data_IF_655759618704
#
_entry.id   IF_655759618704
#
_cell.length_a   1.000
_cell.length_b   1.000
_cell.length_c   1.000
_cell.angle_alpha   90.00
_cell.angle_beta   90.00
_cell.angle_gamma   90.00
#
_symmetry.space_group_name_H-M   'P 1'
#
loop_
_entity.id
_entity.type
_entity.pdbx_description
1 polymer ?
#
# COMPACT_ATOMS: atom_id res chain seq x y z
N UNK A 1 -13.45 -15.04 9.25
CA UNK A 1 -13.58 -14.44 7.69
C UNK A 1 -12.48 -13.48 7.80
N UNK A 2 -12.45 -12.48 9.00
CA UNK A 2 -11.27 -11.55 8.81
C UNK A 2 -10.58 -11.78 8.45
N UNK A 3 -9.60 -12.98 8.81
CA UNK A 3 -7.71 -13.24 8.53
C UNK A 3 -7.42 -13.46 7.19
N UNK A 4 -8.57 -13.75 6.06
CA UNK A 4 -8.52 -13.84 4.52
C UNK A 4 -8.11 -12.48 3.95
N UNK A 5 -8.78 -11.81 4.21
CA UNK A 5 -8.51 -10.86 3.62
C UNK A 5 -7.17 -9.73 3.77
N UNK A 6 -6.78 -9.77 4.96
CA UNK A 6 -5.53 -9.29 5.20
C UNK A 6 -4.09 -10.50 4.66
N UNK A 7 -4.52 -11.46 4.48
CA UNK A 7 -3.73 -12.09 3.38
C UNK A 7 -3.41 -11.97 2.21
N UNK A 8 -4.72 -11.47 1.60
CA UNK A 8 -4.63 -11.50 -0.27
C UNK A 8 -4.31 -10.21 -0.17
N UNK A 9 -4.12 -8.73 0.52
CA UNK A 9 -3.66 -7.91 0.29
C UNK A 9 -4.80 -6.56 0.03
N UNK A 10 -6.81 -7.19 -0.32
CA UNK A 10 -7.12 -7.02 -0.99
C UNK A 10 -7.88 -5.71 0.54
N UNK A 11 -7.18 -6.02 1.30
CA UNK A 11 -7.47 -4.50 1.90
C UNK A 11 -7.62 -3.04 1.62
N UNK A 12 -8.58 -2.32 1.99
CA UNK A 12 -8.73 -1.34 1.53
C UNK A 12 -7.29 0.13 1.72
N UNK A 13 -6.51 -0.18 2.54
CA UNK A 13 -5.29 0.59 2.53
C UNK A 13 -4.48 0.61 1.44
N UNK A 14 -4.14 -0.91 0.85
CA UNK A 14 -3.47 -1.31 -0.18
C UNK A 14 -4.23 -0.38 -1.59
N UNK A 15 -5.39 0.02 -1.83
CA UNK A 15 -5.65 0.35 -2.85
C UNK A 15 -5.43 2.30 -2.78
N UNK A 16 -5.63 2.66 -1.44
CA UNK A 16 -5.14 3.50 -1.10
C UNK A 16 -3.61 4.36 -1.35
N UNK A 17 -2.66 2.84 -0.97
CA UNK A 17 -1.65 3.06 -1.12
C UNK A 17 -1.36 3.66 -2.54
N UNK A 18 -1.78 2.90 -3.67
CA UNK A 18 -1.25 2.32 -4.94
C UNK A 18 -2.12 3.67 -5.76
N UNK A 19 -3.26 4.34 -5.48
CA UNK A 19 -3.66 5.58 -5.66
C UNK A 19 -2.57 6.63 -5.54
N UNK A 20 -2.01 6.84 -4.13
CA UNK A 20 -1.25 7.94 -3.82
C UNK A 20 0.22 7.78 -4.72
N UNK A 21 0.47 6.45 -5.05
CA UNK A 21 1.88 5.88 -5.81
C UNK A 21 1.80 6.92 -6.95
N UNK A 22 0.81 6.36 -7.86
CA UNK A 22 -0.13 6.76 -8.87
C UNK A 22 0.01 8.41 -9.07
N UNK A 23 -0.11 9.10 -8.06
CA UNK A 23 -0.43 10.77 -8.10
C UNK A 23 1.08 11.00 -7.68
N UNK A 24 1.96 10.52 -6.94
CA UNK A 24 3.18 10.75 -6.44
C UNK A 24 4.46 10.96 -7.86
N UNK A 25 3.77 9.57 -9.09
CA UNK A 25 4.55 9.14 -10.17
C UNK A 25 3.93 10.35 -11.47
N UNK A 26 2.98 11.03 -10.60
CA UNK A 26 2.38 12.06 -11.96
C UNK A 26 2.79 13.56 -11.46
N UNK A 27 3.68 13.57 -10.46
CA UNK A 27 4.30 14.51 -9.68
C UNK A 27 3.11 15.40 -8.98
N UNK A 28 2.24 15.15 -8.79
CA UNK A 28 0.70 15.52 -8.60
C UNK A 28 1.15 15.93 -6.86
N UNK A 29 1.73 14.64 -6.00
CA UNK A 29 1.90 15.20 -4.41
C UNK A 29 3.18 14.51 -4.25
N UNK A 30 3.85 14.88 -3.20
CA UNK A 30 5.03 14.94 -2.75
C UNK A 30 5.01 13.51 -2.67
N UNK A 31 6.59 12.64 -2.84
CA UNK A 31 6.74 10.71 -2.09
C UNK A 31 6.18 10.77 -0.74
N UNK A 32 6.86 11.87 0.20
CA UNK A 32 6.71 11.98 1.30
C UNK A 32 5.47 11.60 1.78
N UNK A 33 4.05 11.80 1.44
CA UNK A 33 2.61 11.55 1.66
C UNK A 33 2.24 9.96 1.44
N UNK A 34 3.24 9.62 0.88
CA UNK A 34 3.02 8.00 0.12
C UNK A 34 3.81 7.48 1.36
N UNK A 35 4.99 8.13 1.71
CA UNK A 35 5.62 7.20 2.86
C UNK A 35 5.01 7.29 4.54
N UNK A 36 4.30 8.99 4.74
CA UNK A 36 3.65 8.47 5.74
C UNK A 36 2.06 7.97 5.63
N UNK A 37 1.62 7.83 4.89
CA UNK A 37 0.63 6.78 4.06
C UNK A 37 1.00 5.73 4.56
N UNK A 38 1.99 4.65 4.26
CA UNK A 38 3.07 3.58 4.95
C UNK A 38 2.55 3.13 5.91
N UNK A 39 3.45 4.35 7.00
CA UNK A 39 3.41 3.96 8.19
C UNK A 39 2.18 4.23 8.92
N UNK A 40 1.30 4.80 8.31
CA UNK A 40 -0.06 5.29 9.27
C UNK A 40 -0.88 4.05 8.72
N UNK A 41 -1.04 3.35 7.66
CA UNK A 41 -1.75 1.77 7.70
C UNK A 41 -1.02 1.02 7.94
N UNK A 42 0.15 0.79 8.00
CA UNK A 42 0.66 -0.41 8.84
C UNK A 42 1.41 -0.87 7.89
N UNK A 43 1.79 -0.41 7.06
CA UNK A 43 1.69 -1.80 5.75
C UNK A 43 3.06 -1.59 5.72
N UNK A 44 3.34 -2.80 5.58
CA UNK A 44 5.27 -3.89 5.29
C UNK A 44 5.55 -3.50 3.83
N UNK A 45 6.01 -2.20 3.49
CA UNK A 45 6.62 -2.69 2.20
C UNK A 45 8.03 -3.56 1.30
N UNK A 46 8.35 -3.75 2.80
CA UNK A 46 9.18 -5.03 2.45
C UNK A 46 8.40 -6.63 2.55
N UNK A 47 7.03 -6.74 2.91
CA UNK A 47 6.70 -7.69 2.80
C UNK A 47 6.31 -8.55 1.25
N UNK A 48 7.10 -9.40 1.27
CA UNK A 48 7.08 -10.25 -0.52
C UNK A 48 5.49 -10.68 -0.81
N UNK A 49 5.77 -9.92 -1.62
CA UNK A 49 4.72 -10.37 -2.85
C UNK A 49 4.18 -11.86 -2.87
N UNK A 50 3.13 -12.29 -2.51
CA UNK A 50 2.21 -13.40 -2.18
C UNK A 50 2.21 -14.42 -3.70
N UNK A 51 2.33 -13.47 -4.88
CA UNK A 51 2.90 -13.91 -5.74
C UNK A 51 4.45 -14.73 -6.65
N UNK A 52 5.21 -14.15 -5.68
CA UNK A 52 6.67 -14.46 -6.02
C UNK A 52 6.78 -16.04 -5.62
N UNK A 53 6.54 -17.03 -6.60
CA UNK A 53 6.85 -18.19 -6.33
C UNK A 53 8.47 -18.78 -6.74
#
# INVERSE_FOLDING_TARGET
RKKLRHFFEVDRHFVVLAALEALADRGDIEPKVVAEAIVKFGIDPEKRNPLDC
#
